data_IF_871440330766
#
_entry.id   IF_871440330766
#
_cell.length_a   1.000
_cell.length_b   1.000
_cell.length_c   1.000
_cell.angle_alpha   90.00
_cell.angle_beta   90.00
_cell.angle_gamma   90.00
#
_symmetry.space_group_name_H-M   'P 1'
#
loop_
_entity.id
_entity.type
_entity.pdbx_description
1 polymer ?
#
# COMPACT_ATOMS: atom_id res chain seq x y z
N UNK A 1 -12.02 83.82 -25.47
CA UNK A 1 -11.11 82.89 -25.41
C UNK A 1 -11.65 81.87 -24.34
N UNK A 2 -12.58 80.32 -24.62
CA UNK A 2 -13.43 79.35 -23.86
C UNK A 2 -12.53 78.69 -23.48
N UNK A 3 -12.17 78.45 -22.54
CA UNK A 3 -11.31 77.04 -21.63
C UNK A 3 -12.14 75.98 -21.69
N UNK A 4 -12.43 74.58 -22.77
CA UNK A 4 -12.89 73.53 -22.44
C UNK A 4 -11.25 72.90 -21.38
N UNK A 5 -12.41 72.19 -20.14
CA UNK A 5 -11.99 71.48 -19.33
C UNK A 5 -12.89 70.04 -19.62
N UNK A 6 -11.36 68.92 -20.38
CA UNK A 6 -12.03 67.55 -20.57
C UNK A 6 -11.50 66.76 -18.92
N UNK A 7 -12.90 66.61 -18.83
CA UNK A 7 -12.70 66.07 -17.34
C UNK A 7 -12.59 64.12 -17.70
N UNK A 8 -11.26 63.60 -17.20
CA UNK A 8 -11.42 62.12 -17.88
C UNK A 8 -11.89 61.42 -16.31
N UNK A 9 -13.10 60.74 -17.00
CA UNK A 9 -13.43 59.53 -15.75
C UNK A 9 -12.31 58.19 -15.89
N UNK A 10 -11.96 57.82 -14.90
CA UNK A 10 -10.96 56.81 -14.71
C UNK A 10 -11.66 55.88 -14.09
N UNK A 11 -12.35 55.05 -15.07
CA UNK A 11 -13.30 53.77 -14.87
C UNK A 11 -11.93 52.47 -14.00
N UNK A 12 -12.44 52.60 -12.91
CA UNK A 12 -11.36 51.27 -11.97
C UNK A 12 -12.73 50.12 -11.93
N UNK A 13 -12.21 49.55 -13.32
CA UNK A 13 -12.69 47.71 -13.14
C UNK A 13 -12.10 46.88 -11.75
N UNK A 14 -12.48 46.92 -10.80
CA UNK A 14 -11.80 46.07 -9.83
C UNK A 14 -12.54 44.26 -10.56
N UNK A 15 -11.20 43.62 -11.29
CA UNK A 15 -11.21 42.31 -11.22
C UNK A 15 -10.95 42.18 -9.99
N UNK A 16 -12.23 41.36 -9.27
CA UNK A 16 -11.77 40.49 -7.80
C UNK A 16 -11.49 38.86 -8.47
N UNK A 17 -10.27 38.87 -7.96
CA UNK A 17 -9.27 37.23 -8.41
C UNK A 17 -10.24 36.77 -7.16
N UNK A 18 -11.17 35.70 -7.41
CA UNK A 18 -11.33 34.93 -6.67
C UNK A 18 -10.64 33.48 -6.11
N UNK A 19 -10.02 34.10 -5.10
CA UNK A 19 -9.29 32.92 -4.54
C UNK A 19 -10.00 31.44 -4.52
N UNK A 20 -9.64 30.74 -5.74
CA UNK A 20 -10.04 28.92 -5.73
C UNK A 20 -9.33 28.46 -4.43
N UNK A 21 -9.80 28.19 -3.15
CA UNK A 21 -9.12 27.35 -2.84
C UNK A 21 -8.46 25.70 -3.17
N UNK A 22 -7.42 25.48 -2.87
CA UNK A 22 -6.41 24.69 -3.81
C UNK A 22 -8.03 23.20 -3.14
N UNK A 23 -8.47 22.81 -4.00
CA UNK A 23 -8.90 21.34 -3.48
C UNK A 23 -7.72 20.38 -3.29
N UNK A 24 -7.59 19.99 -1.92
CA UNK A 24 -7.12 18.96 -0.93
C UNK A 24 -7.15 17.86 -2.02
N UNK A 25 -6.62 17.41 -2.83
CA UNK A 25 -6.23 15.92 -3.56
C UNK A 25 -6.68 15.32 -2.39
N UNK A 26 -7.77 14.48 -1.98
CA UNK A 26 -7.94 13.14 -1.00
C UNK A 26 -7.11 11.86 -1.70
N UNK A 27 -6.29 11.60 -0.59
CA UNK A 27 -6.07 10.13 -0.71
C UNK A 27 -6.74 9.17 -0.74
N UNK A 28 -7.36 7.93 -1.61
CA UNK A 28 -8.39 7.12 -1.62
C UNK A 28 -7.66 6.11 -0.88
N UNK A 29 -6.13 5.77 -1.33
CA UNK A 29 -5.93 4.57 -0.39
C UNK A 29 -5.51 5.11 1.03
N UNK A 30 -5.02 5.60 1.32
CA UNK A 30 -5.05 6.44 2.94
C UNK A 30 -6.61 6.24 3.54
N UNK A 31 -7.52 6.61 2.86
CA UNK A 31 -8.90 7.03 3.35
C UNK A 31 -9.58 5.82 3.15
N UNK A 32 -9.13 4.37 2.59
CA UNK A 32 -9.57 3.37 2.48
C UNK A 32 -9.11 2.68 3.74
N UNK A 33 -7.87 2.67 4.09
CA UNK A 33 -7.42 2.13 5.49
C UNK A 33 -7.70 2.83 6.26
N UNK A 34 -8.10 3.90 7.00
CA UNK A 34 -8.58 4.51 8.05
C UNK A 34 -10.01 4.25 8.23
N UNK A 35 -10.64 4.35 7.16
CA UNK A 35 -12.36 4.24 7.24
C UNK A 35 -13.06 3.19 7.08
N UNK A 36 -12.00 1.84 6.20
CA UNK A 36 -12.85 0.34 6.17
C UNK A 36 -11.90 -0.57 6.82
N UNK A 37 -10.81 -0.78 7.03
CA UNK A 37 -9.77 -1.71 7.19
C UNK A 37 -10.46 -2.03 8.80
N UNK A 38 -11.03 -1.31 9.42
CA UNK A 38 -11.70 -1.71 10.82
C UNK A 38 -12.38 -3.36 10.39
N UNK A 39 -13.15 -3.42 9.65
CA UNK A 39 -13.94 -4.37 8.84
C UNK A 39 -13.69 -4.91 7.81
N UNK A 40 -12.85 -4.28 6.56
CA UNK A 40 -12.78 -5.12 5.84
C UNK A 40 -11.33 -5.88 5.52
N UNK A 41 -10.48 -6.88 5.49
CA UNK A 41 -9.46 -6.61 4.52
C UNK A 41 -9.12 -6.30 3.22
N UNK A 42 -8.07 -5.62 3.03
CA UNK A 42 -7.97 -4.75 2.29
C UNK A 42 -6.99 -5.39 1.59
N UNK A 43 -5.94 -6.17 1.67
CA UNK A 43 -4.89 -7.51 0.80
C UNK A 43 -5.31 -7.96 -0.11
N UNK A 44 -4.78 -7.74 -0.97
CA UNK A 44 -5.32 -8.33 -2.30
C UNK A 44 -4.67 -9.43 -3.27
N UNK A 45 -4.42 -10.67 -3.23
CA UNK A 45 -5.43 -11.26 -3.03
C UNK A 45 -5.12 -11.37 -0.83
N UNK A 46 -6.45 -11.82 -0.48
CA UNK A 46 -6.77 -11.83 1.20
C UNK A 46 -5.75 -13.13 1.61
N UNK A 47 -5.16 -12.73 2.81
CA UNK A 47 -3.80 -13.82 3.43
C UNK A 47 -4.67 -14.80 3.76
N UNK A 48 -5.43 -14.53 4.27
CA UNK A 48 -6.59 -15.41 5.51
C UNK A 48 -7.76 -15.12 4.84
N UNK A 49 -8.70 -16.00 5.19
CA UNK A 49 -10.41 -15.48 5.58
C UNK A 49 -10.95 -15.77 6.54
N UNK A 50 -10.39 -16.41 7.69
CA UNK A 50 -10.35 -16.58 8.71
C UNK A 50 -10.47 -15.52 9.65
N UNK A 51 -12.05 -15.35 10.36
CA UNK A 51 -12.37 -14.45 11.43
C UNK A 51 -12.67 -12.80 10.64
N UNK A 52 -13.35 -13.16 9.24
CA UNK A 52 -13.71 -11.59 8.58
C UNK A 52 -15.30 -11.60 9.30
N UNK A 53 -15.14 -10.68 9.64
CA UNK A 53 -16.35 -9.55 9.74
C UNK A 53 -17.42 -8.93 8.89
N UNK A 54 -16.71 -8.84 7.65
CA UNK A 54 -17.30 -8.47 6.53
C UNK A 54 -16.45 -8.95 5.50
N UNK A 55 -17.31 -9.19 4.09
CA UNK A 55 -16.65 -9.61 2.91
C UNK A 55 -15.03 -8.58 2.86
N UNK A 56 -14.29 -9.35 2.19
CA UNK A 56 -12.68 -8.67 1.69
C UNK A 56 -12.97 -7.27 0.93
N UNK A 57 -12.32 -6.37 0.89
CA UNK A 57 -12.77 -5.37 -0.33
C UNK A 57 -12.37 -5.68 -1.46
N UNK A 58 -11.30 -7.15 -2.15
CA UNK A 58 -10.90 -7.50 -3.09
C UNK A 58 -12.49 -7.64 -3.45
N UNK A 59 -13.20 -9.07 -2.97
CA UNK A 59 -14.45 -9.67 -3.25
C UNK A 59 -15.61 -8.34 -3.46
N UNK A 60 -15.58 -7.50 -2.49
CA UNK A 60 -16.38 -6.12 -2.75
C UNK A 60 -16.49 -5.22 -4.08
N UNK A 61 -15.48 -5.13 -4.44
CA UNK A 61 -14.79 -4.37 -6.01
C UNK A 61 -15.10 -5.34 -6.98
N UNK A 62 -14.75 -6.14 -6.74
CA UNK A 62 -15.06 -7.70 -7.81
C UNK A 62 -17.10 -7.41 -8.21
N UNK A 63 -17.56 -7.80 -7.56
CA UNK A 63 -18.55 -7.70 -7.28
C UNK A 63 -19.25 -6.20 -7.61
N UNK A 64 -18.88 -5.16 -7.23
CA UNK A 64 -19.39 -3.69 -7.60
C UNK A 64 -19.21 -4.27 -9.36
N UNK A 65 -18.28 -4.38 -10.01
CA UNK A 65 -17.67 -4.26 -11.42
C UNK A 65 -18.37 -5.37 -11.85
N UNK A 66 -18.97 -6.41 -11.34
CA UNK A 66 -19.60 -7.47 -12.06
C UNK A 66 -21.21 -7.36 -12.11
N UNK A 67 -22.08 -6.79 -10.93
CA UNK A 67 -23.07 -6.23 -11.23
C UNK A 67 -23.62 -5.08 -11.47
N UNK A 68 -23.13 -4.40 -11.27
CA UNK A 68 -23.11 -2.75 -12.26
C UNK A 68 -22.68 -2.91 -13.45
N UNK A 69 -23.55 -2.99 -14.26
CA UNK A 69 -22.94 -2.63 -15.79
C UNK A 69 -22.98 -1.70 -16.61
N UNK A 70 -21.79 -1.18 -17.36
CA UNK A 70 -21.97 -0.27 -18.24
C UNK A 70 -20.51 -0.76 -19.42
N UNK A 71 -21.14 -0.10 -20.80
CA UNK A 71 -20.26 -0.75 -22.00
C UNK A 71 -18.53 0.36 -21.93
N UNK A 72 -19.09 1.62 -21.30
CA UNK A 72 -17.89 2.69 -21.31
C UNK A 72 -17.31 2.68 -19.63
N UNK A 73 -15.84 2.60 -19.65
CA UNK A 73 -15.22 2.87 -17.98
C UNK A 73 -15.79 3.95 -17.26
N UNK A 74 -15.47 5.38 -17.80
CA UNK A 74 -15.57 5.90 -17.20
C UNK A 74 -17.49 6.29 -16.64
N UNK A 75 -18.09 5.98 -17.46
CA UNK A 75 -19.63 5.70 -16.82
C UNK A 75 -19.92 4.45 -16.15
N UNK A 76 -18.90 3.73 -15.92
CA UNK A 76 -18.53 2.24 -14.80
C UNK A 76 -18.53 2.68 -13.88
N UNK A 77 -17.52 2.94 -13.81
CA UNK A 77 -17.08 3.65 -12.31
C UNK A 77 -18.04 5.07 -11.67
N UNK A 78 -18.33 6.08 -12.77
CA UNK A 78 -19.20 6.85 -12.23
C UNK A 78 -20.64 5.97 -11.05
N UNK A 79 -20.81 5.13 -11.81
CA UNK A 79 -22.24 4.14 -11.69
C UNK A 79 -22.17 3.55 -10.13
N UNK A 80 -20.32 3.07 -10.46
CA UNK A 80 -19.99 2.37 -8.58
C UNK A 80 -19.82 3.35 -7.87
N UNK A 81 -19.68 4.95 -8.20
CA UNK A 81 -19.39 6.05 -6.87
C UNK A 81 -20.74 5.96 -6.65
N UNK A 82 -21.65 5.85 -7.13
CA UNK A 82 -23.17 6.75 -7.06
C UNK A 82 -23.82 5.62 -5.86
N UNK A 83 -23.39 4.15 -6.48
CA UNK A 83 -23.53 3.54 -5.89
C UNK A 83 -23.14 3.11 -4.55
N UNK A 84 -21.87 3.23 -4.44
CA UNK A 84 -21.31 3.17 -3.38
C UNK A 84 -21.47 4.46 -1.89
N UNK A 85 -21.30 5.78 -2.59
CA UNK A 85 -22.14 6.30 -1.72
C UNK A 85 -23.35 6.56 -1.46
N UNK A 86 -24.71 5.90 -2.07
CA UNK A 86 -25.79 5.83 -1.73
C UNK A 86 -25.38 4.48 -0.35
N UNK A 87 -24.96 3.03 -0.94
CA UNK A 87 -25.43 2.30 0.12
C UNK A 87 -24.21 2.02 1.45
N UNK A 88 -23.03 2.61 1.85
CA UNK A 88 -22.50 2.86 2.51
C UNK A 88 -22.86 4.04 3.85
N UNK A 89 -23.59 4.83 2.90
CA UNK A 89 -24.56 5.85 4.11
C UNK A 89 -26.03 5.17 4.10
N UNK A 90 -26.53 4.81 3.28
CA UNK A 90 -28.24 3.73 3.60
C UNK A 90 -28.29 2.46 3.03
N UNK A 91 -27.51 1.90 3.85
CA UNK A 91 -27.35 0.38 3.44
C UNK A 91 -28.57 -0.73 3.97
N UNK A 92 -29.25 -1.57 3.02
CA UNK A 92 -30.16 -2.26 3.46
C UNK A 92 -29.63 -3.64 2.53
N UNK A 93 -30.46 -4.90 2.60
CA UNK A 93 -30.39 -5.89 2.15
C UNK A 93 -30.85 -6.04 0.91
N UNK A 94 -32.06 -5.09 0.73
CA UNK A 94 -32.17 -4.77 -0.71
C UNK A 94 -31.48 -4.63 -1.49
N UNK A 95 -30.54 -3.59 -1.25
CA UNK A 95 -29.48 -2.89 -1.83
C UNK A 95 -28.03 -3.60 -2.40
N UNK A 96 -27.96 -4.31 -1.54
CA UNK A 96 -26.87 -5.50 -1.50
C UNK A 96 -26.74 -6.60 -2.30
N UNK A 97 -25.43 -6.44 -3.13
CA UNK A 97 -25.20 -7.84 -4.12
C UNK A 97 -24.65 -8.62 -3.71
N UNK A 98 -24.70 -8.62 -2.46
CA UNK A 98 -24.63 -10.40 -1.36
C UNK A 98 -25.52 -11.24 -1.67
N UNK A 99 -25.21 -12.66 -1.93
CA UNK A 99 -26.23 -13.50 -1.86
C UNK A 99 -26.43 -14.22 -0.80
N UNK A 100 -27.37 -14.73 -0.55
CA UNK A 100 -28.49 -15.16 1.00
C UNK A 100 -27.12 -15.40 1.71
N UNK A 101 -26.25 -16.50 1.68
CA UNK A 101 -25.60 -17.30 2.71
C UNK A 101 -24.08 -16.16 3.00
N UNK A 102 -24.36 -14.97 2.00
CA UNK A 102 -23.02 -14.07 2.74
C UNK A 102 -23.95 -13.00 3.37
N UNK A 103 -24.97 -12.60 3.33
CA UNK A 103 -25.59 -11.88 3.82
C UNK A 103 -26.30 -12.97 5.38
N UNK A 104 -26.40 -13.63 4.88
CA UNK A 104 -26.38 -14.79 6.62
C UNK A 104 -25.56 -14.71 7.78
N UNK A 105 -24.27 -14.91 7.00
CA UNK A 105 -22.66 -14.80 7.69
C UNK A 105 -22.19 -13.40 8.08
N UNK A 106 -22.52 -12.09 6.98
CA UNK A 106 -21.86 -10.74 7.01
C UNK A 106 -23.06 -10.03 8.07
N UNK A 107 -24.10 -10.51 8.03
CA UNK A 107 -25.35 -8.96 7.72
C UNK A 107 -25.21 -8.16 6.88
N UNK A 108 -25.94 -7.19 7.14
CA UNK A 108 -25.82 -5.83 6.45
C UNK A 108 -24.94 -4.87 6.66
N UNK A 109 -23.99 -4.24 5.81
CA UNK A 109 -23.16 -3.48 6.56
C UNK A 109 -24.01 -2.50 7.45
N UNK A 110 -23.01 -1.66 8.44
CA UNK A 110 -23.47 -0.75 9.44
C UNK A 110 -23.59 0.49 7.96
N UNK A 111 -24.54 1.25 8.93
CA UNK A 111 -24.29 3.05 7.99
C UNK A 111 -23.02 3.77 8.90
N UNK A 112 -22.29 4.35 7.79
CA UNK A 112 -21.34 4.66 7.84
C UNK A 112 -21.94 6.26 7.78
N UNK A 113 -22.90 7.05 7.89
CA UNK A 113 -23.91 8.44 8.09
C UNK A 113 -22.95 9.22 9.19
N UNK A 114 -22.22 10.65 9.00
CA UNK A 114 -21.39 11.23 9.61
C UNK A 114 -19.93 10.89 10.00
N UNK A 115 -19.50 9.91 9.52
CA UNK A 115 -18.31 8.79 9.65
C UNK A 115 -16.97 9.44 8.52
N UNK A 116 -18.14 9.44 6.82
CA UNK A 116 -17.54 9.18 5.73
C UNK A 116 -18.27 10.90 5.19
N UNK A 117 -17.38 11.24 4.14
CA UNK A 117 -18.20 12.39 3.27
C UNK A 117 -18.56 11.53 1.70
N UNK A 118 -19.25 12.41 1.08
CA UNK A 118 -19.02 11.98 -0.44
C UNK A 118 -17.98 12.01 -1.03
N UNK A 119 -17.42 13.08 -0.72
CA UNK A 119 -15.73 13.15 -1.99
C UNK A 119 -14.95 12.25 -0.73
N UNK A 120 -15.05 11.54 -0.04
CA UNK A 120 -14.08 10.87 0.67
C UNK A 120 -14.46 9.62 0.00
N UNK A 121 -15.76 9.49 0.17
CA UNK A 121 -16.39 7.87 -0.47
C UNK A 121 -16.10 7.30 -1.94
N UNK A 122 -16.08 9.04 -2.92
CA UNK A 122 -15.77 9.54 -4.39
C UNK A 122 -14.02 8.76 -4.20
N UNK A 123 -13.25 9.29 -3.63
CA UNK A 123 -11.96 9.04 -3.37
C UNK A 123 -11.47 7.48 -2.97
N UNK A 124 -12.03 7.27 -2.44
CA UNK A 124 -12.19 5.78 -1.75
C UNK A 124 -12.33 4.83 -3.24
N UNK A 125 -13.56 5.00 -3.36
CA UNK A 125 -14.18 4.31 -4.64
C UNK A 125 -13.15 4.36 -6.22
N UNK A 126 -13.01 5.14 -6.40
CA UNK A 126 -11.40 5.37 -7.40
C UNK A 126 -10.39 4.94 -7.17
N UNK A 127 -9.79 4.45 -5.55
CA UNK A 127 -8.87 3.60 -5.50
C UNK A 127 -9.05 2.23 -5.90
N UNK A 128 -10.67 2.18 -5.43
CA UNK A 128 -10.77 0.72 -5.19
C UNK A 128 -11.19 0.24 -6.47
N UNK A 129 -11.58 1.22 -7.84
CA UNK A 129 -12.00 0.66 -9.29
C UNK A 129 -10.51 0.29 -9.62
N UNK A 130 -9.62 1.08 -9.32
CA UNK A 130 -8.56 1.26 -10.34
C UNK A 130 -7.17 0.34 -9.63
N UNK A 131 -7.68 -0.46 -8.04
CA UNK A 131 -6.36 -0.70 -7.78
C UNK A 131 -6.69 -2.27 -7.36
N UNK A 132 -8.12 -2.80 -7.26
CA UNK A 132 -8.56 -4.21 -7.11
C UNK A 132 -9.59 -4.59 -8.71
N UNK A 133 -8.68 -5.00 -9.16
CA UNK A 133 -8.52 -6.12 -10.48
C UNK A 133 -8.05 -6.98 -11.04
N UNK A 134 -8.37 -7.97 -11.54
CA UNK A 134 -8.24 -9.52 -12.39
C UNK A 134 -6.30 -9.12 -12.43
N UNK A 135 -5.73 -7.94 -13.31
CA UNK A 135 -4.80 -8.53 -14.15
C UNK A 135 -3.98 -7.98 -12.52
N UNK A 136 -4.29 -6.84 -11.96
CA UNK A 136 -3.26 -6.84 -10.89
C UNK A 136 -3.21 -7.95 -9.73
N UNK A 137 -4.47 -8.42 -9.65
CA UNK A 137 -4.00 -9.49 -8.85
C UNK A 137 -3.61 -10.60 -9.82
N UNK A 138 -3.23 -10.81 -10.67
CA UNK A 138 -2.34 -11.98 -11.56
C UNK A 138 -1.13 -11.60 -11.62
N UNK A 139 -1.02 -9.79 -11.76
CA UNK A 139 0.91 -10.17 -11.22
C UNK A 139 1.14 -9.78 -10.05
N UNK A 140 0.36 -9.58 -8.97
CA UNK A 140 0.71 -9.93 -7.80
C UNK A 140 0.79 -11.14 -7.02
N UNK A 141 0.34 -12.61 -7.98
CA UNK A 141 0.24 -13.74 -7.95
C UNK A 141 1.49 -14.31 -8.77
N UNK A 142 2.00 -13.72 -9.67
CA UNK A 142 2.87 -13.96 -10.36
C UNK A 142 4.27 -13.64 -10.07
N UNK A 143 4.08 -12.38 -9.37
CA UNK A 143 5.65 -12.32 -8.34
C UNK A 143 5.76 -12.94 -7.07
N UNK A 144 4.87 -13.24 -6.32
CA UNK A 144 4.77 -14.01 -5.25
C UNK A 144 5.15 -15.63 -5.85
N UNK A 145 5.08 -16.08 -7.02
CA UNK A 145 4.96 -17.08 -7.33
C UNK A 145 6.90 -17.00 -8.18
N UNK A 146 7.36 -15.78 -8.54
CA UNK A 146 8.60 -15.52 -8.66
C UNK A 146 9.67 -15.77 -7.88
N UNK A 147 9.39 -15.22 -6.71
CA UNK A 147 10.13 -14.72 -4.82
C UNK A 147 9.96 -16.13 -4.81
N UNK A 148 9.11 -17.10 -4.68
CA UNK A 148 9.13 -18.49 -3.88
C UNK A 148 9.91 -19.24 -4.46
N UNK A 149 10.24 -19.11 -5.90
CA UNK A 149 11.16 -19.87 -6.67
C UNK A 149 12.46 -20.03 -6.60
N UNK A 150 12.95 -18.39 -6.33
CA UNK A 150 14.05 -17.51 -5.65
C UNK A 150 14.62 -18.55 -4.70
N UNK A 151 16.03 -18.53 -5.22
CA UNK A 151 17.37 -18.94 -3.52
C UNK A 151 16.65 -18.12 -2.70
N UNK A 152 16.85 -18.16 -1.27
CA UNK A 152 16.57 -17.20 0.09
C UNK A 152 17.10 -16.14 -0.31
N UNK A 153 18.69 -16.31 -0.10
CA UNK A 153 19.43 -14.70 -0.13
C UNK A 153 18.82 -14.19 -0.96
N UNK A 154 18.99 -14.22 -2.45
CA UNK A 154 18.46 -13.71 -3.62
C UNK A 154 16.87 -12.79 -3.11
N UNK A 155 16.04 -13.80 -2.96
CA UNK A 155 14.55 -12.95 -2.91
C UNK A 155 15.04 -11.80 -1.56
N UNK A 156 16.16 -12.18 -0.43
CA UNK A 156 15.88 -11.24 0.38
C UNK A 156 16.89 -10.28 0.02
N UNK A 157 17.92 -10.50 -0.87
CA UNK A 157 18.51 -9.16 -1.53
C UNK A 157 17.57 -8.29 -2.43
N UNK A 158 16.55 -8.69 -2.81
CA UNK A 158 15.73 -8.15 -3.83
C UNK A 158 15.07 -7.37 -2.98
N UNK A 159 14.33 -8.04 -1.95
CA UNK A 159 13.37 -7.17 -0.67
C UNK A 159 13.75 -6.60 -0.18
N UNK A 160 14.96 -6.76 0.70
CA UNK A 160 15.83 -5.74 2.06
C UNK A 160 16.72 -4.62 1.52
N UNK A 161 17.24 -4.83 -0.24
CA UNK A 161 18.11 -4.32 -0.55
C UNK A 161 19.21 -4.10 0.04
N UNK A 162 19.89 -5.62 0.42
CA UNK A 162 21.06 -6.14 1.41
C UNK A 162 22.32 -5.39 0.22
N UNK A 163 22.14 -5.95 -0.78
CA UNK A 163 23.64 -5.98 -1.76
C UNK A 163 23.69 -3.98 -2.23
N UNK A 164 23.01 -2.91 -1.49
CA UNK A 164 23.07 -1.79 -1.81
C UNK A 164 24.34 -1.34 -0.70
N UNK A 165 24.73 -1.95 -0.29
CA UNK A 165 25.56 -1.84 1.21
C UNK A 165 26.49 -2.98 1.33
N UNK A 166 26.00 -3.94 0.75
CA UNK A 166 27.10 -5.22 0.80
C UNK A 166 27.28 -5.95 -0.28
N UNK A 167 28.11 -6.50 -0.61
CA UNK A 167 28.82 -7.40 -2.14
C UNK A 167 28.73 -9.30 -1.80
N UNK A 168 29.16 -10.00 -2.48
CA UNK A 168 29.09 -11.30 -1.65
C UNK A 168 30.81 -11.56 -1.80
N UNK A 169 31.77 -10.64 -2.70
CA UNK A 169 33.20 -11.13 -2.39
C UNK A 169 33.59 -9.93 -1.70
N UNK A 170 33.53 -8.87 -2.34
CA UNK A 170 34.22 -7.10 -2.34
C UNK A 170 33.12 -6.81 -1.22
N UNK A 171 34.40 -6.20 0.02
CA UNK A 171 34.07 -5.42 0.47
C UNK A 171 33.41 -3.74 -0.15
N UNK A 172 32.44 -2.98 -0.19
CA UNK A 172 31.80 -2.11 -0.60
C UNK A 172 31.80 -0.78 0.87
N UNK A 173 30.79 0.01 0.67
CA UNK A 173 30.42 0.57 2.06
C UNK A 173 30.00 0.02 3.39
N UNK A 174 29.80 -1.46 3.09
CA UNK A 174 30.07 -2.37 4.63
C UNK A 174 30.26 -3.47 4.25
N UNK A 175 31.11 -4.55 4.90
CA UNK A 175 31.85 -5.52 4.78
C UNK A 175 31.32 -6.53 4.08
N UNK A 176 32.02 -7.13 3.20
CA UNK A 176 31.30 -8.44 1.97
C UNK A 176 30.70 -9.72 2.73
N UNK A 177 29.17 -10.15 2.17
CA UNK A 177 29.12 -11.49 3.12
C UNK A 177 30.35 -12.13 3.41
N UNK A 178 31.41 -13.05 2.04
CA UNK A 178 32.63 -13.29 2.82
C UNK A 178 33.17 -13.19 3.78
N UNK A 179 33.23 -11.57 3.92
CA UNK A 179 34.33 -11.24 4.58
C UNK A 179 33.82 -11.26 6.43
N UNK A 180 32.09 -11.08 6.80
CA UNK A 180 31.40 -11.57 7.24
C UNK A 180 31.41 -12.56 7.75
N UNK A 181 31.65 -13.82 7.16
CA UNK A 181 31.77 -15.20 6.91
C UNK A 181 33.27 -15.40 7.61
N UNK A 182 34.01 -15.17 7.51
CA UNK A 182 35.41 -14.95 7.88
C UNK A 182 35.43 -14.82 9.64
N UNK A 183 34.61 -13.64 9.77
CA UNK A 183 34.68 -13.31 11.36
C UNK A 183 33.77 -14.14 12.60
N UNK A 184 32.85 -14.78 11.72
CA UNK A 184 31.71 -15.75 12.47
C UNK A 184 31.92 -17.20 11.95
N UNK A 185 31.36 -17.74 12.66
CA UNK A 185 31.53 -19.43 12.65
C UNK A 185 29.87 -19.89 12.75
N UNK A 186 29.57 -20.72 12.94
CA UNK A 186 28.17 -21.82 13.36
C UNK A 186 27.90 -21.32 14.31
N UNK A 187 28.49 -21.27 15.60
CA UNK A 187 28.78 -21.32 17.30
C UNK A 187 28.17 -19.91 17.28
N UNK A 188 28.51 -19.11 16.51
CA UNK A 188 27.95 -17.24 16.32
C UNK A 188 27.02 -17.15 15.63
N UNK A 189 26.06 -17.99 14.93
CA UNK A 189 24.67 -17.96 14.06
C UNK A 189 23.79 -16.73 14.65
N UNK A 190 23.98 -17.41 16.31
CA UNK A 190 22.81 -16.64 17.29
C UNK A 190 23.35 -14.48 17.21
N UNK A 191 24.49 -14.11 17.17
CA UNK A 191 24.84 -12.82 16.89
C UNK A 191 24.50 -12.31 15.41
N UNK A 192 24.50 -13.23 14.04
CA UNK A 192 24.80 -12.30 12.95
C UNK A 192 22.97 -12.74 12.75
N UNK A 193 21.83 -13.56 13.63
CA UNK A 193 20.91 -13.45 13.63
C UNK A 193 20.17 -11.78 14.21
N UNK A 194 21.25 -11.87 15.55
CA UNK A 194 20.81 -10.25 16.39
C UNK A 194 20.94 -9.09 15.41
N UNK A 195 22.24 -9.47 15.30
CA UNK A 195 22.84 -8.51 13.91
C UNK A 195 22.44 -7.87 12.39
N UNK A 196 21.61 -8.84 12.07
CA UNK A 196 20.23 -8.60 10.97
C UNK A 196 19.24 -8.17 12.00
N UNK A 197 18.31 -8.59 12.49
CA UNK A 197 17.11 -8.08 13.69
C UNK A 197 17.23 -6.35 13.79
N UNK A 198 18.03 -6.17 14.32
CA UNK A 198 18.36 -5.23 15.29
C UNK A 198 19.26 -4.06 14.61
N UNK A 199 20.17 -4.55 13.57
CA UNK A 199 21.29 -3.68 13.09
C UNK A 199 22.52 -4.02 13.73
N UNK A 200 23.56 -3.01 13.05
CA UNK A 200 25.03 -3.05 13.95
C UNK A 200 24.95 -1.88 13.76
N UNK A 201 25.94 -1.54 15.21
CA UNK A 201 26.96 -0.40 15.21
C UNK A 201 28.01 -0.55 15.71
N UNK A 202 29.21 -0.25 15.32
CA UNK A 202 30.79 0.15 15.46
C UNK A 202 31.69 -1.59 15.85
N UNK A 203 30.85 -2.54 14.83
CA UNK A 203 31.34 -4.18 15.21
C UNK A 203 32.61 -4.31 14.00
N UNK A 204 32.72 -3.08 13.31
CA UNK A 204 33.39 -3.11 12.01
C UNK A 204 33.91 -1.99 11.92
N UNK A 205 35.29 -1.81 12.61
CA UNK A 205 36.17 -0.48 12.80
C UNK A 205 36.49 0.28 11.29
N UNK A 206 36.14 -0.88 10.21
CA UNK A 206 37.12 0.00 8.76
C UNK A 206 35.88 0.78 8.56
N UNK A 207 34.49 0.16 8.69
CA UNK A 207 32.92 0.76 8.32
C UNK A 207 32.51 1.41 9.21
N UNK A 208 32.40 2.71 8.25
CA UNK A 208 31.93 4.03 9.78
C UNK A 208 30.12 3.76 9.56
N UNK A 209 29.48 2.94 8.72
CA UNK A 209 27.81 2.92 8.02
C UNK A 209 27.44 2.43 8.78
N UNK A 210 26.12 2.75 9.63
CA UNK A 210 25.11 1.79 10.56
C UNK A 210 24.49 1.01 9.81
N UNK A 211 24.36 -0.33 10.37
CA UNK A 211 23.16 -1.36 9.58
C UNK A 211 22.04 -1.02 10.34
N UNK A 212 21.00 -0.80 9.52
CA UNK A 212 19.85 -0.95 9.94
C UNK A 212 19.11 -1.69 10.42
N UNK A 213 18.05 -2.16 11.22
CA UNK A 213 17.37 -3.14 12.01
C UNK A 213 16.10 -3.06 10.60
N UNK A 214 16.31 -4.93 10.67
CA UNK A 214 15.44 -5.61 9.75
C UNK A 214 14.17 -5.90 10.36
N UNK A 215 13.86 -5.11 11.86
CA UNK A 215 12.64 -6.03 12.51
C UNK A 215 11.58 -6.71 11.73
N UNK A 216 11.11 -6.00 10.80
CA UNK A 216 9.65 -6.55 9.46
C UNK A 216 10.24 -7.40 8.95
N UNK A 217 11.23 -8.45 9.04
CA UNK A 217 11.49 -9.54 8.40
C UNK A 217 11.33 -10.75 9.02
N UNK A 218 11.01 -11.91 8.22
CA UNK A 218 10.22 -12.84 9.16
C UNK A 218 11.78 -13.82 9.59
N UNK A 219 11.45 -14.51 10.76
CA UNK A 219 12.41 -15.01 11.95
C UNK A 219 13.39 -16.16 11.18
N UNK A 220 12.19 -16.83 10.21
CA UNK A 220 12.96 -17.66 9.04
C UNK A 220 13.76 -17.00 8.15
N UNK A 221 13.45 -16.00 7.77
CA UNK A 221 14.27 -15.23 6.63
C UNK A 221 15.75 -14.85 7.23
N UNK A 222 15.75 -14.23 8.41
CA UNK A 222 16.65 -13.88 9.17
C UNK A 222 17.67 -15.05 9.52
N UNK A 223 17.39 -16.24 9.69
CA UNK A 223 18.02 -17.49 10.02
C UNK A 223 18.55 -18.07 9.02
N UNK A 224 17.59 -18.02 8.02
CA UNK A 224 18.24 -18.59 6.60
C UNK A 224 19.52 -17.88 5.97
N UNK A 225 19.23 -16.39 5.79
CA UNK A 225 20.45 -15.37 5.59
C UNK A 225 21.68 -15.58 6.77
N UNK A 226 21.48 -15.96 8.12
CA UNK A 226 22.59 -16.01 8.51
C UNK A 226 23.48 -17.43 8.55
N UNK A 227 22.43 -18.71 7.94
CA UNK A 227 23.02 -20.19 7.44
C UNK A 227 23.52 -19.60 5.95
N UNK A 228 22.84 -19.01 5.24
CA UNK A 228 23.97 -18.91 3.85
C UNK A 228 24.77 -18.43 3.88
N UNK A 229 25.28 -16.95 4.82
CA UNK A 229 26.61 -16.12 4.86
C UNK A 229 27.22 -16.91 5.25
N UNK A 230 26.96 -18.30 6.61
CA UNK A 230 28.11 -18.89 7.19
C UNK A 230 28.70 -20.23 6.56
N UNK A 231 28.01 -20.68 5.19
CA UNK A 231 28.09 -21.41 3.83
C UNK A 231 29.42 -20.72 3.23
N UNK A 232 29.45 -19.53 3.33
CA UNK A 232 30.79 -18.72 2.18
C UNK A 232 31.59 -18.47 3.06
N UNK A 233 32.12 -19.02 4.18
CA UNK A 233 33.07 -19.13 5.05
C UNK A 233 34.12 -20.48 4.55
N UNK A 234 35.35 -20.21 3.66
CA UNK A 234 36.31 -20.78 2.77
C UNK A 234 37.34 -21.46 4.30
#
# INVERSE_FOLDING_TARGET
MQKFYFSLAVLFIFVGCGESKPKVQLDGEELLHQKCSKCHNLDMPPKSYENEVAPSMMAVTFHLKDFIKSNNPSEHEAKIIDFVQDYVINPSASKSFCDKKSLDSYGVMPSQKGKVTEDELKAITHYMYNNYDNQKMLQIMQEKARLARMPLHERVFEQQRCINCHDIDKDKVAPSFEHIAQRYSSKDKAQLIKSIKNGSKGRWTKFKLIMPPFKNMSDKDISGMADWILTLRK
#
